data_IF_894561229457
#
_entry.id   IF_894561229457
#
_cell.length_a   1.000
_cell.length_b   1.000
_cell.length_c   1.000
_cell.angle_alpha   90.00
_cell.angle_beta   90.00
_cell.angle_gamma   90.00
#
_symmetry.space_group_name_H-M   'P 1'
#
loop_
_entity.id
_entity.type
_entity.pdbx_description
1 polymer ?
#
# COMPACT_ATOMS: atom_id res chain seq x y z
N UNK A 1 -8.78 42.07 -10.04
CA UNK A 1 -9.70 41.27 -9.83
C UNK A 1 -10.05 40.93 -10.91
N UNK A 2 -10.96 41.40 -11.71
CA UNK A 2 -11.16 41.15 -13.05
C UNK A 2 -10.43 39.94 -13.66
N UNK A 3 -9.14 40.12 -13.72
CA UNK A 3 -7.85 39.57 -14.93
C UNK A 3 -7.77 38.05 -13.87
N UNK A 4 -7.72 37.85 -12.85
CA UNK A 4 -7.45 36.64 -11.95
C UNK A 4 -8.81 35.64 -12.34
N UNK A 5 -10.21 36.19 -12.04
CA UNK A 5 -11.24 35.48 -12.45
C UNK A 5 -11.34 34.69 -14.13
N UNK A 6 -10.55 35.63 -14.66
CA UNK A 6 -10.26 35.53 -16.38
C UNK A 6 -9.68 34.61 -16.75
N UNK A 7 -8.65 34.60 -16.16
CA UNK A 7 -7.34 33.34 -16.00
C UNK A 7 -8.20 31.81 -15.50
N UNK A 8 -8.37 32.13 -14.34
CA UNK A 8 -8.97 30.82 -13.95
C UNK A 8 -10.25 30.47 -14.87
N UNK A 9 -10.82 31.32 -15.34
CA UNK A 9 -11.78 30.19 -16.44
C UNK A 9 -11.27 29.65 -17.64
N UNK A 10 -10.26 30.67 -18.09
CA UNK A 10 -9.32 30.01 -19.59
C UNK A 10 -8.73 28.65 -19.53
N UNK A 11 -8.14 28.26 -18.06
CA UNK A 11 -7.54 27.41 -17.41
C UNK A 11 -8.65 25.75 -17.50
N UNK A 12 -10.07 26.51 -16.83
CA UNK A 12 -10.90 25.53 -16.75
C UNK A 12 -11.49 25.26 -18.43
N UNK A 13 -11.85 26.29 -19.17
CA UNK A 13 -12.02 25.82 -20.20
C UNK A 13 -11.07 24.73 -21.30
N UNK A 14 -9.36 25.30 -21.05
CA UNK A 14 -9.00 24.14 -21.70
C UNK A 14 -8.50 22.72 -21.30
N UNK A 15 -8.88 22.82 -19.71
CA UNK A 15 -8.93 21.07 -18.66
C UNK A 15 -10.41 20.81 -19.57
N UNK A 16 -11.42 21.24 -19.88
CA UNK A 16 -12.75 21.28 -20.61
C UNK A 16 -12.35 20.36 -21.72
N UNK A 17 -11.80 21.37 -22.93
CA UNK A 17 -11.39 21.16 -24.21
C UNK A 17 -10.68 19.63 -24.15
N UNK A 18 -9.62 19.69 -23.16
CA UNK A 18 -8.55 18.56 -23.33
C UNK A 18 -9.53 17.39 -23.13
N UNK A 19 -9.97 17.25 -22.22
CA UNK A 19 -11.16 16.13 -21.91
C UNK A 19 -11.96 15.81 -23.44
N UNK A 20 -12.63 16.74 -23.78
CA UNK A 20 -13.66 16.47 -25.15
C UNK A 20 -12.62 15.54 -26.14
N UNK A 21 -11.67 16.52 -26.25
CA UNK A 21 -10.24 16.06 -27.36
C UNK A 21 -9.92 14.16 -26.99
N UNK A 22 -9.28 13.94 -25.32
CA UNK A 22 -9.55 12.30 -25.12
C UNK A 22 -10.65 11.53 -25.19
N UNK A 23 -12.10 12.15 -25.23
CA UNK A 23 -12.80 11.52 -25.35
C UNK A 23 -13.22 11.07 -27.11
N UNK A 24 -13.31 12.34 -27.34
CA UNK A 24 -12.96 11.81 -29.08
C UNK A 24 -12.29 10.94 -29.29
N UNK A 25 -11.10 10.68 -29.70
CA UNK A 25 -9.81 9.71 -29.67
C UNK A 25 -10.47 8.49 -29.26
N UNK A 26 -10.77 8.33 -28.16
CA UNK A 26 -11.27 6.94 -27.21
C UNK A 26 -12.83 6.53 -28.09
N UNK A 27 -13.84 7.52 -28.64
CA UNK A 27 -14.65 7.17 -29.56
C UNK A 27 -13.94 6.98 -30.92
N UNK A 28 -13.43 7.12 -31.41
CA UNK A 28 -12.94 7.64 -33.04
C UNK A 28 -11.88 6.11 -33.14
N UNK A 29 -11.16 5.95 -32.20
CA UNK A 29 -10.54 4.64 -32.09
C UNK A 29 -10.97 3.61 -31.98
N UNK A 30 -12.43 3.76 -31.09
CA UNK A 30 -13.16 2.09 -30.90
C UNK A 30 -13.96 2.36 -32.02
N UNK A 31 -14.45 2.91 -32.58
CA UNK A 31 -15.07 2.90 -33.73
C UNK A 31 -14.24 2.30 -35.15
N UNK A 32 -13.07 2.85 -34.87
CA UNK A 32 -12.25 2.75 -35.96
C UNK A 32 -11.86 1.01 -35.97
N UNK A 33 -11.29 0.31 -34.62
CA UNK A 33 -11.28 -1.13 -34.35
C UNK A 33 -12.48 -2.14 -34.61
N UNK A 34 -13.56 -1.27 -34.22
CA UNK A 34 -14.46 -2.41 -34.42
C UNK A 34 -15.28 -2.08 -36.11
N UNK A 35 -14.82 -1.30 -36.82
CA UNK A 35 -15.05 -1.16 -38.31
C UNK A 35 -14.37 -1.87 -38.73
N UNK A 36 -13.37 -1.91 -38.34
CA UNK A 36 -12.24 -3.36 -38.62
C UNK A 36 -12.64 -4.88 -38.63
N UNK A 37 -13.15 -4.98 -37.15
CA UNK A 37 -13.57 -5.96 -36.78
C UNK A 37 -14.65 -6.90 -37.38
N UNK A 38 -15.80 -5.77 -37.63
CA UNK A 38 -17.21 -6.11 -38.33
C UNK A 38 -16.21 -6.68 -39.87
N UNK A 39 -15.93 -6.36 -40.31
CA UNK A 39 -15.35 -7.15 -42.04
C UNK A 39 -14.83 -8.24 -41.74
N UNK A 40 -14.01 -8.86 -40.89
CA UNK A 40 -13.97 -10.30 -40.74
C UNK A 40 -14.59 -11.01 -39.90
N UNK A 41 -15.08 -10.54 -38.91
CA UNK A 41 -16.09 -11.70 -37.93
C UNK A 41 -17.90 -11.06 -38.16
N UNK A 42 -18.86 -11.71 -38.35
CA UNK A 42 -19.91 -11.45 -38.25
C UNK A 42 -20.28 -11.08 -37.07
N UNK A 43 -20.46 -9.75 -37.02
CA UNK A 43 -20.98 -9.13 -35.82
C UNK A 43 -21.45 -7.72 -36.76
N UNK A 44 -22.30 -7.32 -35.76
CA UNK A 44 -22.87 -5.60 -36.30
C UNK A 44 -21.95 -4.97 -35.74
N UNK A 45 -21.95 -3.25 -36.55
CA UNK A 45 -21.10 -2.58 -35.94
C UNK A 45 -20.86 -2.28 -34.68
N UNK A 46 -22.52 -1.80 -34.18
CA UNK A 46 -22.69 -1.80 -32.29
C UNK A 46 -21.68 -3.13 -31.70
N UNK A 47 -21.58 -4.30 -32.07
CA UNK A 47 -21.69 -5.28 -31.40
C UNK A 47 -19.92 -5.21 -31.32
N UNK A 48 -19.43 -4.75 -32.58
CA UNK A 48 -17.60 -4.68 -32.93
C UNK A 48 -17.10 -3.72 -32.26
N UNK A 49 -18.33 -2.28 -31.90
CA UNK A 49 -17.49 -1.25 -31.61
C UNK A 49 -17.38 -1.60 -29.83
N UNK A 50 -18.37 -2.35 -29.33
CA UNK A 50 -18.39 -2.38 -27.83
C UNK A 50 -17.43 -3.38 -27.34
N UNK A 51 -16.81 -4.75 -28.31
CA UNK A 51 -16.20 -5.69 -27.91
C UNK A 51 -14.83 -4.71 -28.71
N UNK A 52 -14.54 -3.55 -29.32
CA UNK A 52 -13.36 -2.35 -29.42
C UNK A 52 -13.03 -2.22 -27.88
N UNK A 53 -14.51 -1.70 -27.29
CA UNK A 53 -14.29 -0.64 -26.09
C UNK A 53 -13.37 -2.02 -24.92
N UNK A 54 -14.47 -2.97 -24.69
CA UNK A 54 -14.25 -4.07 -23.88
C UNK A 54 -12.80 -4.35 -24.02
N UNK A 55 -11.70 -4.48 -25.27
CA UNK A 55 -10.43 -4.79 -26.12
C UNK A 55 -10.13 -4.23 -25.34
N UNK A 56 -10.19 -2.58 -25.68
CA UNK A 56 -9.16 -1.53 -24.85
C UNK A 56 -8.95 -1.01 -23.74
N UNK A 57 -10.06 -1.43 -23.19
CA UNK A 57 -9.90 -1.50 -21.47
C UNK A 57 -9.27 -2.57 -21.12
N UNK A 58 -9.47 -3.71 -21.37
CA UNK A 58 -8.22 -4.86 -21.04
C UNK A 58 -7.00 -4.42 -21.53
N UNK A 59 -6.87 -4.22 -22.96
CA UNK A 59 -5.10 -3.87 -22.99
C UNK A 59 -4.49 -3.19 -22.61
N UNK A 60 -5.36 -1.40 -22.48
CA UNK A 60 -5.16 -0.83 -20.77
C UNK A 60 -4.58 -1.13 -19.76
N UNK A 61 -5.88 -1.87 -19.22
CA UNK A 61 -5.26 -2.34 -17.67
C UNK A 61 -4.42 -3.23 -17.75
N UNK A 62 -3.91 -4.34 -18.80
CA UNK A 62 -2.39 -5.19 -19.50
C UNK A 62 -1.57 -4.52 -19.46
N UNK A 63 -1.50 -3.30 -20.42
CA UNK A 63 -0.72 -2.43 -20.55
C UNK A 63 -0.32 -1.85 -19.23
N UNK A 64 -1.32 -1.24 -18.47
CA UNK A 64 -0.75 -0.56 -17.79
C UNK A 64 0.44 -1.26 -16.22
N UNK A 65 -0.22 -2.20 -16.36
CA UNK A 65 0.36 -3.77 -15.46
C UNK A 65 1.65 -3.85 -15.75
N UNK A 66 1.55 -4.13 -16.99
CA UNK A 66 2.93 -4.54 -18.42
C UNK A 66 3.88 -3.34 -17.90
N UNK A 67 3.14 -1.88 -18.18
CA UNK A 67 4.16 -0.71 -18.15
C UNK A 67 4.45 -0.45 -16.72
N UNK A 68 3.91 -0.49 -15.64
CA UNK A 68 4.30 -0.82 -14.50
C UNK A 68 5.32 -1.35 -13.72
N UNK A 69 5.17 -2.56 -14.05
CA UNK A 69 6.20 -3.33 -13.78
C UNK A 69 7.79 -3.06 -14.96
N UNK A 70 7.77 -2.65 -16.22
CA UNK A 70 8.89 -2.11 -16.93
C UNK A 70 9.19 -0.56 -16.36
N UNK A 71 8.77 0.04 -16.22
CA UNK A 71 8.79 1.68 -15.19
C UNK A 71 9.38 1.68 -13.85
N UNK A 72 9.04 0.11 -13.03
CA UNK A 72 9.42 -0.02 -12.03
C UNK A 72 10.36 -0.68 -12.11
N UNK A 73 11.63 -0.92 -13.12
CA UNK A 73 12.71 -1.51 -13.19
C UNK A 73 13.52 -0.73 -13.61
N UNK A 74 12.82 1.15 -14.22
CA UNK A 74 13.42 2.20 -15.04
C UNK A 74 13.86 3.03 -13.40
N UNK A 75 13.86 2.51 -12.31
CA UNK A 75 14.31 3.70 -11.00
C UNK A 75 15.30 2.78 -10.14
N UNK A 76 15.84 1.29 -10.98
CA UNK A 76 16.83 0.82 -10.76
C UNK A 76 17.99 0.74 -11.39
N UNK A 77 18.55 2.08 -11.61
CA UNK A 77 19.95 2.20 -12.13
C UNK A 77 20.59 3.55 -10.88
N UNK A 78 20.81 3.39 -9.45
CA UNK A 78 21.84 3.62 -8.81
C UNK A 78 21.31 2.46 -7.54
N UNK A 79 22.46 1.87 -7.57
CA UNK A 79 23.20 0.85 -6.31
C UNK A 79 22.00 -0.60 -6.54
N UNK A 80 22.31 -1.26 -7.90
CA UNK A 80 23.36 -3.01 -7.72
C UNK A 80 23.99 -3.22 -7.29
N UNK A 81 24.54 -2.79 -5.43
CA UNK A 81 25.79 -3.12 -5.08
C UNK A 81 25.54 -3.16 -3.75
N UNK A 82 24.99 -3.83 -3.01
CA UNK A 82 24.31 -4.05 -1.61
C UNK A 82 23.67 -3.60 -1.29
N UNK A 83 22.60 -3.99 0.05
CA UNK A 83 21.57 -3.36 0.58
C UNK A 83 22.12 -1.79 0.93
N UNK A 84 21.00 -1.01 1.31
CA UNK A 84 21.79 0.04 1.91
C UNK A 84 22.89 0.18 3.20
N UNK A 85 23.58 0.60 3.00
CA UNK A 85 25.18 0.45 4.11
C UNK A 85 24.01 0.56 5.62
N UNK A 86 24.48 -0.36 6.20
CA UNK A 86 23.56 -0.03 7.59
C UNK A 86 23.74 0.54 8.60
N UNK A 87 25.20 1.97 8.33
CA UNK A 87 25.12 2.47 8.62
C UNK A 87 24.02 4.11 8.53
N UNK A 88 23.36 3.90 7.40
CA UNK A 88 22.49 5.19 6.73
C UNK A 88 20.67 5.01 7.93
N UNK A 89 20.30 3.84 8.71
CA UNK A 89 19.17 3.46 9.44
C UNK A 89 19.05 4.72 10.33
N UNK A 90 19.94 5.13 11.24
CA UNK A 90 19.89 6.28 12.26
C UNK A 90 19.60 7.47 11.58
N UNK A 91 20.06 7.69 10.57
CA UNK A 91 20.39 8.87 9.81
C UNK A 91 19.59 9.61 8.69
N UNK A 92 18.91 8.44 8.08
CA UNK A 92 17.72 9.31 7.17
C UNK A 92 16.12 9.19 7.24
N UNK A 93 15.99 8.02 8.44
CA UNK A 93 14.44 8.23 8.45
C UNK A 93 13.94 10.07 8.65
N UNK A 94 13.63 10.74 8.02
CA UNK A 94 13.08 12.17 8.27
C UNK A 94 12.41 11.26 9.90
N UNK A 95 12.48 13.00 10.58
CA UNK A 95 11.44 12.75 12.27
C UNK A 95 10.33 13.05 11.53
N UNK A 96 9.54 11.93 10.28
CA UNK A 96 8.01 11.84 10.38
C UNK A 96 7.18 12.15 11.75
N UNK A 97 6.35 12.81 11.62
CA UNK A 97 5.02 12.85 12.38
C UNK A 97 4.41 12.20 13.41
N UNK A 98 5.32 10.35 13.34
CA UNK A 98 4.70 9.21 13.66
C UNK A 98 5.54 8.99 14.88
N UNK A 99 5.62 7.70 14.88
CA UNK A 99 6.27 6.94 16.04
C UNK A 99 7.83 6.47 15.97
N UNK A 100 8.86 7.74 16.43
CA UNK A 100 10.57 7.47 16.19
C UNK A 100 11.14 6.33 15.61
N UNK A 101 11.37 6.05 15.25
CA UNK A 101 12.77 4.48 15.30
C UNK A 101 13.44 4.19 16.24
N UNK A 102 14.01 5.04 17.45
CA UNK A 102 14.61 5.20 17.99
C UNK A 102 13.76 4.68 19.99
N UNK A 103 12.38 4.37 18.98
CA UNK A 103 11.41 3.52 20.17
C UNK A 103 11.64 1.62 19.90
N UNK A 104 11.93 1.17 18.84
CA UNK A 104 12.39 -0.02 18.42
C UNK A 104 13.72 0.01 18.11
N UNK A 105 14.87 0.52 18.28
CA UNK A 105 16.39 0.36 17.96
C UNK A 105 17.10 1.24 18.59
N UNK A 106 17.74 0.78 19.49
CA UNK A 106 19.18 1.64 20.43
C UNK A 106 20.15 1.82 19.75
N UNK A 107 20.30 0.69 19.53
CA UNK A 107 21.93 0.14 18.84
C UNK A 107 21.92 -0.25 17.92
N UNK A 108 22.72 -0.35 17.03
CA UNK A 108 23.06 -1.37 16.15
C UNK A 108 22.96 -2.88 15.92
N UNK A 109 23.40 -3.05 17.18
CA UNK A 109 22.99 -5.00 17.33
C UNK A 109 21.43 -5.10 17.61
N UNK A 110 20.25 -3.89 17.77
CA UNK A 110 19.56 -3.84 17.55
C UNK A 110 18.75 -3.89 16.02
N UNK A 111 19.22 -3.49 15.28
CA UNK A 111 18.82 -3.74 13.70
C UNK A 111 18.66 -5.08 13.31
N UNK A 112 17.43 -5.42 13.63
CA UNK A 112 16.94 -6.64 13.26
C UNK A 112 15.98 -6.63 12.37
N UNK A 113 15.37 -7.36 11.60
CA UNK A 113 14.02 -7.60 10.49
C UNK A 113 13.25 -7.50 11.69
N UNK A 114 13.42 -8.05 12.74
CA UNK A 114 12.22 -7.96 13.85
C UNK A 114 11.67 -6.34 14.32
N UNK A 115 13.06 -5.80 14.92
CA UNK A 115 13.08 -4.20 14.89
C UNK A 115 12.28 -3.52 13.61
N UNK A 116 12.79 -4.19 12.44
CA UNK A 116 12.15 -3.28 11.36
C UNK A 116 11.14 -3.26 11.07
N UNK A 117 10.55 -4.56 10.72
CA UNK A 117 8.69 -5.41 10.67
C UNK A 117 7.99 -4.30 12.03
N UNK A 118 7.96 -4.16 13.10
CA UNK A 118 7.72 -3.57 14.44
C UNK A 118 7.79 -1.72 14.14
N UNK A 119 8.41 -1.46 13.86
CA UNK A 119 8.88 -0.12 13.17
C UNK A 119 7.75 0.49 12.26
N UNK A 120 7.51 -0.29 11.28
CA UNK A 120 6.86 -0.45 10.27
C UNK A 120 5.10 -0.50 10.36
N UNK A 121 4.81 -1.38 10.82
CA UNK A 121 3.73 -1.99 11.28
C UNK A 121 3.01 -0.96 12.03
N UNK A 122 3.62 -0.60 13.51
CA UNK A 122 3.59 0.73 14.16
C UNK A 122 3.02 1.55 13.46
N UNK A 123 3.52 2.12 13.01
CA UNK A 123 3.33 3.44 12.11
C UNK A 123 2.36 3.30 10.87
N UNK A 124 2.00 2.33 10.62
CA UNK A 124 0.83 1.69 9.89
C UNK A 124 -0.32 1.65 10.71
N UNK A 125 0.08 1.49 11.77
CA UNK A 125 -1.73 0.70 12.89
C UNK A 125 -1.29 2.11 13.22
N UNK A 126 -1.03 3.07 13.49
CA UNK A 126 -1.13 4.44 13.77
C UNK A 126 -1.63 5.39 13.21
N UNK A 127 -1.14 5.38 11.95
CA UNK A 127 -2.68 6.20 10.76
C UNK A 127 -3.00 5.87 10.88
N UNK A 128 -3.54 4.56 10.27
CA UNK A 128 -4.77 3.66 10.24
C UNK A 128 -5.55 4.32 11.31
N UNK A 129 -5.51 4.10 12.77
CA UNK A 129 -5.80 4.60 13.65
C UNK A 129 -6.44 5.92 13.73
N UNK A 130 -5.40 7.19 13.27
CA UNK A 130 -5.95 8.14 13.24
C UNK A 130 -6.86 8.76 12.12
N UNK A 131 -6.70 7.83 10.98
CA UNK A 131 -7.67 7.92 9.88
C UNK A 131 -9.08 7.40 9.98
N UNK A 132 -9.19 6.17 10.32
CA UNK A 132 -10.75 5.49 10.58
C UNK A 132 -11.40 5.60 11.89
N UNK A 133 -10.75 6.14 12.66
CA UNK A 133 -11.22 6.03 13.86
C UNK A 133 -11.15 7.48 15.07
N UNK A 134 -10.98 8.18 14.05
CA UNK A 134 -10.86 9.89 14.69
C UNK A 134 -9.95 9.48 16.17
N UNK A 135 -9.31 8.61 16.60
CA UNK A 135 -8.48 8.87 17.81
C UNK A 135 -8.21 9.90 18.56
N UNK A 136 -7.31 10.53 17.92
CA UNK A 136 -7.01 11.97 18.61
C UNK A 136 -7.80 13.45 19.22
N UNK A 137 -8.77 12.70 19.03
CA UNK A 137 -10.00 13.66 19.58
C UNK A 137 -10.46 13.08 20.63
N UNK A 138 -10.37 11.30 21.22
CA UNK A 138 -10.27 10.82 22.58
C UNK A 138 -9.48 10.15 23.52
N UNK A 139 -8.63 10.16 22.95
CA UNK A 139 -7.46 9.88 23.10
C UNK A 139 -5.91 10.47 22.74
N UNK A 140 -5.09 11.63 23.41
CA UNK A 140 -4.36 12.25 23.24
C UNK A 140 -3.47 11.46 21.91
N UNK A 141 -2.75 12.07 21.73
CA UNK A 141 -1.61 11.99 20.19
C UNK A 141 -0.51 10.53 20.69
N UNK A 142 0.05 10.78 22.16
CA UNK A 142 0.95 9.91 22.69
C UNK A 142 0.12 8.32 23.22
N UNK A 143 -0.80 8.29 23.46
CA UNK A 143 -1.37 7.78 23.82
C UNK A 143 -2.29 6.43 22.58
N UNK A 144 -2.18 7.00 21.64
CA UNK A 144 -2.92 6.46 20.29
C UNK A 144 -1.01 5.78 19.87
N UNK A 145 -0.32 6.40 20.01
CA UNK A 145 1.21 6.18 19.39
C UNK A 145 1.38 4.74 20.39
N UNK A 146 1.05 4.86 21.73
CA UNK A 146 1.55 3.73 23.02
C UNK A 146 0.46 2.72 22.40
N UNK A 147 -0.94 3.04 22.07
CA UNK A 147 -1.79 2.04 21.69
C UNK A 147 -1.09 0.89 20.23
N UNK A 148 -0.69 2.00 19.35
CA UNK A 148 -0.53 1.17 18.04
C UNK A 148 1.06 0.22 18.55
N UNK A 149 2.12 0.67 19.11
CA UNK A 149 3.15 -0.12 19.68
C UNK A 149 2.58 -1.62 20.23
N UNK A 150 1.50 -1.41 21.17
CA UNK A 150 0.97 -2.70 22.02
C UNK A 150 0.35 -3.19 20.90
N UNK A 151 -0.57 -3.18 20.14
CA UNK A 151 -1.10 -3.65 18.94
C UNK A 151 -0.09 -4.46 18.06
N UNK A 152 1.29 -3.99 17.70
CA UNK A 152 2.35 -4.39 17.05
C UNK A 152 3.02 -5.43 17.42
N UNK A 153 2.78 -5.76 19.22
CA UNK A 153 3.58 -6.33 19.81
C UNK A 153 2.43 -7.72 19.52
N UNK A 154 1.18 -7.37 19.95
CA UNK A 154 0.07 -8.45 19.82
C UNK A 154 0.78 -9.02 17.96
N UNK A 155 0.75 -8.43 17.19
CA UNK A 155 0.62 -8.16 15.76
C UNK A 155 2.26 -9.55 15.27
N UNK A 156 3.68 -8.84 15.94
CA UNK A 156 4.29 -9.83 15.99
C UNK A 156 3.94 -11.23 16.69
N UNK A 157 3.42 -11.30 17.72
CA UNK A 157 3.49 -12.45 18.38
C UNK A 157 2.61 -13.34 17.92
N UNK A 158 1.72 -13.02 17.26
CA UNK A 158 0.87 -13.95 16.20
C UNK A 158 1.35 -14.57 15.05
N UNK A 159 2.29 -14.14 14.70
CA UNK A 159 3.35 -14.23 13.50
C UNK A 159 4.50 -15.13 13.80
N UNK A 160 4.97 -14.89 14.60
CA UNK A 160 6.21 -15.74 15.65
C UNK A 160 5.36 -16.91 15.97
N UNK A 161 4.91 -17.06 16.44
CA UNK A 161 3.83 -18.43 16.16
C UNK A 161 3.44 -19.16 15.22
N UNK A 162 3.45 -18.76 14.38
CA UNK A 162 2.99 -19.42 13.28
C UNK A 162 3.90 -20.31 12.90
N UNK A 163 3.83 -21.28 11.44
CA UNK A 163 4.70 -21.98 11.07
C UNK A 163 5.12 -21.07 9.85
N UNK A 164 6.53 -21.01 9.85
CA UNK A 164 7.26 -20.87 7.73
C UNK A 164 5.95 -20.87 6.81
N UNK A 165 5.52 -20.04 6.13
CA UNK A 165 5.24 -19.99 4.56
C UNK A 165 5.85 -20.51 3.64
N UNK A 166 5.26 -20.63 1.83
CA UNK A 166 5.97 -20.38 1.30
C UNK A 166 6.34 -19.36 0.40
N UNK A 167 6.60 -18.83 -0.16
CA UNK A 167 6.67 -17.22 -0.52
C UNK A 167 5.52 -16.79 -1.43
N UNK A 168 5.50 -17.92 -2.36
CA UNK A 168 3.35 -17.06 -3.00
C UNK A 168 2.64 -17.31 -2.22
N UNK A 169 2.56 -17.45 -0.55
CA UNK A 169 1.60 -17.95 -0.31
C UNK A 169 1.52 -16.24 0.30
N UNK A 170 -0.02 -16.03 0.83
CA UNK A 170 -0.34 -14.71 1.17
C UNK A 170 0.00 -14.83 2.73
N UNK A 171 0.46 -13.37 3.50
CA UNK A 171 0.36 -13.59 4.99
C UNK A 171 -0.71 -12.24 5.13
N UNK A 172 -1.45 -13.02 5.82
CA UNK A 172 -3.05 -12.17 6.41
C UNK A 172 -3.20 -12.66 8.40
N UNK A 173 -3.73 -11.69 8.58
CA UNK A 173 -4.08 -11.54 9.75
C UNK A 173 -5.51 -11.32 9.78
N UNK A 174 -6.60 -11.84 11.71
CA UNK A 174 -7.58 -11.59 11.78
C UNK A 174 -7.67 -11.08 12.73
N UNK A 175 -8.85 -10.43 13.36
CA UNK A 175 -9.16 -9.95 14.88
C UNK A 175 -9.21 -11.34 15.80
N UNK A 176 -10.15 -12.09 14.97
CA UNK A 176 -10.30 -13.54 15.92
C UNK A 176 -8.65 -14.08 16.07
N UNK A 177 -7.29 -13.82 15.42
CA UNK A 177 -6.22 -14.12 16.13
C UNK A 177 -5.52 -13.05 16.68
N UNK A 178 -5.73 -11.88 16.53
CA UNK A 178 -5.95 -10.72 17.39
C UNK A 178 -6.04 -11.42 18.92
N UNK A 179 -7.22 -11.32 18.76
CA UNK A 179 -8.17 -11.53 20.41
C UNK A 179 -7.04 -12.39 20.80
N UNK A 180 -7.30 -13.61 20.52
CA UNK A 180 -6.75 -15.15 21.04
C UNK A 180 -5.34 -14.99 21.27
N UNK A 181 -5.00 -13.73 20.51
CA UNK A 181 -3.31 -13.68 20.72
C UNK A 181 -3.28 -12.66 22.24
N UNK A 182 -3.89 -11.58 22.02
CA UNK A 182 -4.32 -10.99 23.43
C UNK A 182 -4.70 -12.16 24.85
N UNK A 183 -5.83 -12.73 24.86
CA UNK A 183 -5.82 -13.20 25.72
C UNK A 183 -4.88 -14.18 26.05
N UNK A 184 -3.58 -15.03 25.25
CA UNK A 184 -2.73 -15.29 25.90
C UNK A 184 -1.61 -14.94 26.53
N UNK A 185 -1.56 -13.60 26.19
CA UNK A 185 -0.66 -12.33 27.06
C UNK A 185 -1.55 -11.92 27.85
N UNK A 186 -2.41 -12.30 28.58
CA UNK A 186 -3.01 -11.33 29.44
C UNK A 186 -3.92 -10.12 29.81
N UNK A 187 -3.79 -9.56 28.06
CA UNK A 187 -4.14 -8.02 27.75
C UNK A 187 -5.91 -7.90 27.94
N UNK A 188 -6.38 -7.10 28.22
CA UNK A 188 -7.22 -6.90 28.41
C UNK A 188 -8.07 -6.71 27.12
N UNK A 189 -8.89 -7.29 26.05
CA UNK A 189 -9.71 -7.12 24.61
C UNK A 189 -9.89 -5.40 24.42
N UNK A 190 -9.44 -5.15 23.35
CA UNK A 190 -9.87 -3.85 22.77
C UNK A 190 -10.88 -3.83 22.04
N UNK A 191 -11.60 -2.82 21.34
CA UNK A 191 -12.79 -2.55 20.75
C UNK A 191 -12.37 -3.25 19.28
N UNK A 192 -13.79 -3.89 19.29
CA UNK A 192 -13.55 -4.59 17.77
C UNK A 192 -13.49 -3.59 16.79
N UNK A 193 -13.58 -2.23 16.56
CA UNK A 193 -12.84 -1.38 15.64
C UNK A 193 -11.54 -1.04 15.50
N UNK A 194 -10.93 -0.72 16.73
CA UNK A 194 -9.36 -0.78 16.82
C UNK A 194 -9.03 -2.46 15.74
N UNK A 195 -9.59 -3.21 16.65
CA UNK A 195 -8.82 -4.04 16.10
C UNK A 195 -8.72 -5.00 14.49
N UNK A 196 -10.00 -4.02 14.29
CA UNK A 196 -10.27 -4.51 12.65
C UNK A 196 -9.71 -3.72 11.72
N UNK A 197 -9.20 -2.29 12.60
CA UNK A 197 -8.39 -1.17 12.15
C UNK A 197 -7.39 -1.71 11.70
N UNK A 198 -6.57 -2.32 13.49
CA UNK A 198 -5.22 -3.11 12.94
C UNK A 198 -4.56 -4.12 12.04
N UNK A 199 -6.39 -4.84 12.31
CA UNK A 199 -5.99 -6.44 10.75
C UNK A 199 -6.09 -5.59 9.43
N UNK A 200 -6.48 -4.79 9.41
CA UNK A 200 -6.58 -3.55 7.92
C UNK A 200 -5.06 -3.42 7.50
N UNK A 201 -4.83 -2.14 8.55
CA UNK A 201 -3.35 -1.59 8.35
C UNK A 201 -2.43 -2.97 8.36
N UNK A 202 -2.37 -3.93 8.86
CA UNK A 202 -1.55 -4.80 8.65
C UNK A 202 -1.34 -5.95 7.08
N UNK A 203 -2.18 -6.12 7.37
CA UNK A 203 -2.94 -6.77 5.88
C UNK A 203 -3.00 -6.15 4.22
N UNK A 204 -3.06 -4.62 4.79
CA UNK A 204 -2.66 -3.72 3.79
C UNK A 204 -1.01 -3.75 3.76
N UNK A 205 -0.26 -3.16 4.31
CA UNK A 205 0.84 -3.35 4.73
C UNK A 205 1.39 -4.65 3.98
N UNK A 206 1.41 -5.75 4.14
CA UNK A 206 1.79 -7.06 3.58
C UNK A 206 1.39 -7.73 2.48
N UNK A 207 0.76 -7.06 1.91
CA UNK A 207 -0.21 -7.27 0.57
C UNK A 207 0.72 -6.24 -0.47
N UNK A 208 1.22 -5.03 -0.22
CA UNK A 208 2.27 -4.20 -1.13
C UNK A 208 3.43 -4.12 -0.85
N UNK A 209 4.24 -4.53 0.37
CA UNK A 209 5.20 -5.32 0.82
C UNK A 209 5.74 -6.14 1.23
N UNK A 210 6.78 -6.82 0.01
CA UNK A 210 6.90 -7.69 -0.69
C UNK A 210 8.31 -8.79 0.45
N UNK A 211 9.02 -7.65 0.92
CA UNK A 211 10.32 -7.78 1.84
C UNK A 211 9.69 -7.72 3.30
N UNK A 212 8.85 -6.99 3.92
CA UNK A 212 8.40 -6.97 4.86
C UNK A 212 7.36 -8.72 5.41
N UNK A 213 6.46 -8.90 3.82
CA UNK A 213 6.03 -10.10 4.29
C UNK A 213 6.76 -11.60 4.78
N UNK A 214 8.27 -11.09 3.47
CA UNK A 214 9.13 -12.33 3.27
C UNK A 214 9.93 -12.67 4.99
N UNK A 215 10.13 -11.17 5.74
CA UNK A 215 10.06 -11.42 7.55
C UNK A 215 9.33 -12.71 7.94
N UNK A 216 8.05 -12.58 7.48
CA UNK A 216 7.14 -12.73 8.30
C UNK A 216 6.93 -14.65 7.81
N UNK A 217 7.55 -14.47 6.36
CA UNK A 217 7.22 -15.89 5.44
C UNK A 217 8.58 -16.65 6.07
N UNK A 218 9.23 -16.30 6.18
CA UNK A 218 10.42 -16.79 6.33
C UNK A 218 11.47 -17.09 7.85
N UNK A 219 10.73 -16.03 9.08
CA UNK A 219 10.98 -15.90 9.84
C UNK A 219 12.50 -15.56 10.24
N UNK A 220 13.09 -14.60 9.73
CA UNK A 220 14.16 -14.03 9.68
C UNK A 220 14.53 -13.14 10.51
N UNK A 221 13.52 -13.18 11.76
CA UNK A 221 13.20 -11.94 12.56
C UNK A 221 14.97 -11.51 13.47
N UNK A 222 15.66 -12.62 13.49
CA UNK A 222 16.75 -12.18 14.12
C UNK A 222 18.05 -12.06 13.39
N UNK A 223 17.54 -11.77 11.82
CA UNK A 223 18.40 -11.28 10.50
C UNK A 223 18.90 -10.11 10.68
N UNK A 224 20.27 -9.31 10.97
CA UNK A 224 20.57 -7.95 10.40
C UNK A 224 19.86 -7.63 8.98
N UNK A 225 19.23 -6.32 9.31
CA UNK A 225 18.33 -5.29 8.58
C UNK A 225 19.52 -4.70 8.09
#
# INVERSE_FOLDING_TARGET
MILKILGGLFVVLLVIAGILAAIAVIIGWSYGVGWIAAQFLPFTLFEATLLGMLASIFVFFLGSRILSSLLSEGEETMEAGRGPDPSLFITRLPEEEGIPASRFVQSEEDETDESWFRYQIANDIYDDLLADLDLDATMGETQVKELAVRLTDVVTAVFKARPKKPRSQRVTITVAQLKKQMDKMGLRPYDNDILKTTANAVNGRLSFDDELADIVRQKTWRDIY
#
